data_IF_756771088304
#
_entry.id   IF_756771088304
#
_cell.length_a   1.000
_cell.length_b   1.000
_cell.length_c   1.000
_cell.angle_alpha   90.00
_cell.angle_beta   90.00
_cell.angle_gamma   90.00
#
_symmetry.space_group_name_H-M   'P 1'
#
loop_
_entity.id
_entity.type
_entity.pdbx_description
1 polymer ?
#
# COMPACT_ATOMS: atom_id res chain seq x y z
N UNK A 1 24.57 6.20 1.93
CA UNK A 1 25.54 6.86 2.98
C UNK A 1 25.87 6.22 3.98
N UNK A 2 27.40 5.77 4.67
CA UNK A 2 27.20 4.55 5.91
C UNK A 2 28.56 5.02 6.29
N UNK A 3 28.54 4.89 7.45
CA UNK A 3 30.69 5.26 8.37
C UNK A 3 31.10 3.83 7.99
N UNK A 4 31.98 3.49 7.11
CA UNK A 4 32.49 2.65 7.10
C UNK A 4 33.41 2.33 8.37
N UNK A 5 33.52 0.81 8.98
CA UNK A 5 34.40 0.62 10.04
C UNK A 5 35.98 1.29 9.88
N UNK A 6 35.84 1.57 10.93
CA UNK A 6 36.84 2.33 11.46
C UNK A 6 36.77 3.51 10.69
N UNK A 7 36.03 4.19 9.93
CA UNK A 7 36.12 5.64 9.69
C UNK A 7 35.60 6.73 10.54
N UNK A 8 35.98 8.17 10.41
CA UNK A 8 35.58 8.80 11.10
C UNK A 8 33.82 9.54 10.82
N UNK A 9 34.14 9.82 9.31
CA UNK A 9 33.15 10.33 8.93
C UNK A 9 32.09 9.60 8.33
N UNK A 10 30.81 10.26 7.95
CA UNK A 10 29.42 9.35 7.07
C UNK A 10 30.14 10.03 5.49
N UNK A 11 30.30 8.62 4.70
CA UNK A 11 30.74 8.38 3.30
C UNK A 11 29.31 8.81 2.57
N UNK A 12 29.26 9.10 1.21
CA UNK A 12 28.44 8.92 0.32
C UNK A 12 28.97 8.40 -1.00
N UNK A 13 28.49 7.10 -0.76
CA UNK A 13 29.11 6.38 -1.81
C UNK A 13 27.69 5.80 -2.78
N UNK A 14 27.67 6.22 -4.24
CA UNK A 14 27.00 5.86 -4.97
C UNK A 14 26.68 4.40 -4.88
N UNK A 15 25.16 4.20 -5.60
CA UNK A 15 24.52 2.74 -5.39
C UNK A 15 25.71 1.92 -5.99
N UNK A 16 26.13 0.92 -6.50
CA UNK A 16 26.87 0.04 -7.01
C UNK A 16 25.91 -1.12 -7.00
N UNK A 17 25.09 -1.82 -6.57
CA UNK A 17 24.71 -3.23 -6.95
C UNK A 17 22.66 -2.44 -7.32
N UNK A 18 22.42 -3.76 -8.53
CA UNK A 18 20.59 -3.33 -8.77
C UNK A 18 20.58 -4.54 -7.86
N UNK A 19 19.34 -4.61 -7.88
CA UNK A 19 18.46 -5.69 -7.07
C UNK A 19 17.60 -6.52 -7.73
N UNK A 20 17.47 -8.37 -8.14
CA UNK A 20 16.28 -8.61 -8.81
C UNK A 20 15.93 -9.45 -8.08
N UNK A 21 14.58 -9.66 -8.30
CA UNK A 21 14.06 -11.35 -7.15
C UNK A 21 13.09 -11.73 -7.93
N UNK A 22 12.67 -13.02 -8.24
CA UNK A 22 11.67 -13.85 -9.13
C UNK A 22 10.65 -14.23 -7.94
N UNK A 23 9.31 -14.16 -8.34
CA UNK A 23 7.91 -14.54 -7.52
C UNK A 23 6.85 -15.08 -8.36
N UNK A 24 6.55 -16.50 -7.59
CA UNK A 24 5.45 -17.39 -8.28
C UNK A 24 3.94 -16.55 -8.30
N UNK A 25 3.62 -16.14 -7.19
CA UNK A 25 2.41 -15.51 -6.88
C UNK A 25 2.29 -14.59 -7.66
N UNK A 26 0.99 -13.89 -7.63
CA UNK A 26 0.50 -13.13 -8.49
C UNK A 26 0.57 -11.56 -7.46
N UNK A 27 0.52 -11.78 -6.18
CA UNK A 27 -0.19 -10.51 -5.33
C UNK A 27 1.29 -11.03 -4.06
N UNK A 28 2.41 -10.00 -3.78
CA UNK A 28 3.25 -10.18 -2.65
C UNK A 28 3.69 -8.76 -2.46
N UNK A 29 3.28 -7.77 -3.07
CA UNK A 29 3.46 -6.58 -2.43
C UNK A 29 2.62 -5.99 -1.50
N UNK A 30 3.52 -6.25 0.46
CA UNK A 30 2.86 -5.97 1.04
C UNK A 30 2.85 -4.94 2.08
N UNK A 31 3.82 -4.07 1.76
CA UNK A 31 4.44 -2.62 2.34
C UNK A 31 3.84 -1.57 1.28
N UNK A 32 3.15 -0.76 0.71
CA UNK A 32 3.12 0.39 -0.45
C UNK A 32 4.40 1.35 -0.52
N UNK A 33 5.10 1.36 0.60
CA UNK A 33 5.89 2.56 0.91
C UNK A 33 7.11 1.97 0.77
N UNK A 34 7.77 0.17 0.73
CA UNK A 34 8.71 -0.71 0.05
C UNK A 34 8.53 -1.15 -1.09
N UNK A 35 7.16 -0.99 -1.95
CA UNK A 35 6.60 -1.79 -2.82
C UNK A 35 7.11 -1.13 -3.74
N UNK A 36 7.31 0.26 -3.93
CA UNK A 36 7.72 1.49 -4.57
C UNK A 36 9.23 1.46 -5.34
N UNK A 37 9.34 0.63 -4.75
CA UNK A 37 11.08 0.37 -4.99
C UNK A 37 11.63 -0.70 -6.03
N UNK A 38 10.31 -1.29 -6.98
CA UNK A 38 10.39 -2.72 -7.80
C UNK A 38 9.81 -2.13 -8.76
N UNK A 39 10.18 -2.65 -10.18
CA UNK A 39 9.50 -2.25 -10.97
C UNK A 39 8.99 -4.05 -11.61
N UNK A 40 7.76 -4.40 -11.01
CA UNK A 40 7.19 -5.64 -11.36
C UNK A 40 7.33 -5.65 -13.24
N UNK A 41 7.57 -6.89 -13.13
CA UNK A 41 7.33 -7.06 -14.41
C UNK A 41 6.39 -8.59 -14.85
N UNK A 42 5.87 -9.03 -15.61
CA UNK A 42 5.28 -10.18 -15.85
C UNK A 42 6.26 -10.55 -16.94
N UNK A 43 6.81 -11.94 -16.14
CA UNK A 43 7.43 -12.33 -16.93
C UNK A 43 6.48 -13.85 -17.93
N UNK A 44 6.19 -13.53 -18.92
CA UNK A 44 5.67 -14.82 -20.10
C UNK A 44 7.01 -15.81 -20.79
N UNK A 45 6.40 -16.26 -21.99
CA UNK A 45 7.31 -16.79 -22.74
C UNK A 45 8.57 -16.29 -22.88
N UNK A 46 9.76 -16.76 -22.77
CA UNK A 46 11.15 -16.13 -22.95
C UNK A 46 11.56 -16.59 -24.24
N UNK A 47 12.28 -16.28 -25.20
CA UNK A 47 13.01 -16.86 -26.32
C UNK A 47 14.43 -16.90 -25.51
N UNK A 48 14.89 -17.95 -25.05
CA UNK A 48 16.24 -18.24 -25.10
C UNK A 48 17.16 -18.56 -26.20
N UNK A 49 16.96 -18.60 -27.00
CA UNK A 49 17.84 -19.13 -28.49
C UNK A 49 17.75 -17.44 -29.02
N UNK A 50 17.18 -16.57 -28.89
CA UNK A 50 17.37 -15.43 -29.53
C UNK A 50 17.87 -14.47 -28.60
N UNK A 51 17.85 -14.88 -27.26
CA UNK A 51 18.37 -14.01 -26.26
C UNK A 51 20.09 -14.75 -25.79
N UNK A 52 20.51 -15.55 -26.44
CA UNK A 52 21.65 -16.20 -26.41
C UNK A 52 22.41 -15.76 -27.78
N UNK A 53 21.75 -15.83 -28.87
CA UNK A 53 22.49 -15.30 -30.09
C UNK A 53 22.53 -13.66 -29.85
N UNK A 54 21.52 -12.66 -29.23
CA UNK A 54 21.68 -10.92 -29.30
C UNK A 54 22.51 -10.69 -27.88
N UNK A 55 22.36 -11.49 -26.91
CA UNK A 55 23.17 -10.64 -25.61
C UNK A 55 23.85 -10.28 -26.06
N UNK A 56 25.22 -10.26 -26.54
CA UNK A 56 26.36 -9.42 -26.56
C UNK A 56 26.34 -8.12 -27.13
N UNK A 57 25.43 -8.29 -28.52
CA UNK A 57 24.98 -6.98 -29.15
C UNK A 57 23.93 -5.92 -28.19
N UNK A 58 22.96 -6.75 -27.45
CA UNK A 58 22.49 -6.16 -26.17
C UNK A 58 22.99 -5.71 -25.28
N UNK A 59 24.07 -5.87 -24.77
CA UNK A 59 24.98 -5.50 -24.19
C UNK A 59 25.67 -4.14 -24.49
N UNK A 60 26.62 -4.00 -25.54
CA UNK A 60 27.19 -3.27 -26.56
C UNK A 60 26.66 -2.40 -27.02
N UNK A 61 25.19 -2.38 -27.23
CA UNK A 61 24.01 -0.95 -26.92
C UNK A 61 24.01 -0.55 -26.18
N UNK A 62 23.73 -0.71 -24.82
CA UNK A 62 23.44 -0.60 -23.73
C UNK A 62 24.69 0.06 -22.85
N UNK A 63 26.22 -0.17 -23.19
CA UNK A 63 27.30 0.25 -22.80
C UNK A 63 27.25 1.42 -23.67
N UNK A 64 26.80 1.35 -24.94
CA UNK A 64 27.56 2.66 -25.88
C UNK A 64 26.47 3.63 -25.61
N UNK A 65 24.85 3.45 -25.15
CA UNK A 65 24.28 4.53 -24.40
C UNK A 65 24.45 5.34 -23.70
N UNK A 66 25.27 4.01 -22.34
CA UNK A 66 25.57 4.66 -21.03
C UNK A 66 26.34 5.50 -21.22
N UNK A 67 27.43 5.17 -21.98
CA UNK A 67 28.59 5.87 -22.16
C UNK A 67 28.56 7.41 -23.08
N UNK A 68 27.21 7.94 -24.02
CA UNK A 68 27.12 8.76 -24.23
C UNK A 68 26.04 9.17 -23.64
N UNK A 69 25.33 9.21 -22.19
CA UNK A 69 24.84 9.61 -21.11
C UNK A 69 23.39 9.66 -21.00
N UNK A 70 22.73 8.53 -21.34
CA UNK A 70 21.63 8.03 -21.74
C UNK A 70 20.95 7.72 -19.87
N UNK A 71 19.85 8.95 -19.71
CA UNK A 71 19.21 7.89 -18.10
C UNK A 71 18.96 6.62 -18.49
N UNK A 72 19.44 5.96 -16.90
CA UNK A 72 19.32 4.42 -16.75
C UNK A 72 17.80 4.54 -15.73
N UNK A 73 17.77 5.70 -15.49
CA UNK A 73 16.01 5.54 -14.49
C UNK A 73 15.34 6.02 -15.38
N UNK A 74 13.99 5.66 -15.06
CA UNK A 74 12.79 5.80 -16.06
C UNK A 74 12.38 6.95 -15.60
N UNK A 75 12.36 8.08 -16.83
CA UNK A 75 11.83 9.73 -16.53
C UNK A 75 10.30 9.36 -17.29
N UNK A 76 10.33 8.79 -18.50
CA UNK A 76 9.16 8.43 -19.14
C UNK A 76 7.47 8.66 -18.05
N UNK A 77 6.89 9.46 -18.36
CA UNK A 77 5.17 9.46 -17.46
C UNK A 77 4.77 8.15 -17.97
N UNK A 78 4.56 7.77 -19.07
CA UNK A 78 3.90 6.22 -19.79
C UNK A 78 4.67 5.05 -18.61
N UNK A 79 5.59 5.08 -18.84
CA UNK A 79 6.22 3.64 -17.74
C UNK A 79 6.04 4.00 -16.27
N UNK A 80 6.08 5.05 -15.89
CA UNK A 80 6.15 5.57 -14.50
C UNK A 80 4.28 5.01 -14.12
N UNK A 81 3.52 5.18 -15.38
CA UNK A 81 2.19 4.98 -14.70
C UNK A 81 2.11 3.20 -15.02
N UNK A 82 2.71 2.91 -16.15
CA UNK A 82 2.45 1.20 -15.87
C UNK A 82 3.18 0.63 -14.80
N UNK A 83 4.45 1.55 -14.49
CA UNK A 83 5.05 0.46 -13.11
C UNK A 83 3.94 1.33 -11.80
N UNK A 84 3.51 1.83 -11.53
CA UNK A 84 2.71 2.44 -10.78
C UNK A 84 1.50 1.30 -10.75
N UNK A 85 0.70 1.17 -12.08
CA UNK A 85 -0.63 0.07 -12.15
C UNK A 85 0.20 -1.30 -12.17
N UNK A 86 1.46 -1.53 -12.13
CA UNK A 86 1.91 -3.13 -11.67
C UNK A 86 2.26 -3.28 -10.56
N UNK A 87 2.45 -2.02 -9.63
CA UNK A 87 2.73 -2.20 -8.25
C UNK A 87 1.72 -2.15 -7.94
N UNK A 88 0.13 -1.55 -8.25
CA UNK A 88 -1.01 -1.70 -7.22
C UNK A 88 -1.65 -2.92 -7.37
N UNK A 89 -1.29 -3.66 -8.69
CA UNK A 89 -2.20 -5.39 -9.20
C UNK A 89 -1.12 -5.86 -8.36
N UNK A 90 -0.71 -6.03 -7.91
CA UNK A 90 0.25 -6.79 -7.30
C UNK A 90 0.37 -7.19 -5.80
N UNK A 91 -0.44 -5.58 -5.48
CA UNK A 91 -0.37 -5.38 -3.83
C UNK A 91 -1.30 -6.62 -3.06
N UNK A 92 -0.62 -7.31 -2.02
CA UNK A 92 -1.79 -8.36 -1.47
C UNK A 92 -1.99 -7.39 0.04
N UNK A 93 -3.59 -6.69 -0.05
CA UNK A 93 -4.18 -6.70 1.23
C UNK A 93 -4.29 -6.88 2.17
N UNK A 94 -4.24 -5.95 3.72
CA UNK A 94 -4.11 -7.10 4.78
C UNK A 94 -5.44 -7.49 5.28
N UNK A 95 -5.26 -8.76 5.98
CA UNK A 95 -6.81 -9.43 6.86
C UNK A 95 -7.69 -8.60 7.10
N UNK A 96 -7.15 -7.10 7.16
CA UNK A 96 -8.02 -6.40 8.01
C UNK A 96 -8.62 -5.47 7.05
N UNK A 97 -8.51 -5.49 5.73
CA UNK A 97 -8.65 -4.53 4.68
C UNK A 97 -10.19 -4.70 4.59
N UNK A 98 -10.94 -6.03 4.39
CA UNK A 98 -12.71 -5.99 4.05
C UNK A 98 -13.35 -5.95 5.23
N UNK A 99 -12.22 -5.76 6.29
CA UNK A 99 -13.37 -5.17 7.64
C UNK A 99 -13.44 -3.90 7.73
N UNK A 100 -12.28 -3.61 7.98
CA UNK A 100 -12.28 -1.73 7.85
C UNK A 100 -13.21 -0.96 6.70
N UNK A 101 -13.09 -1.83 5.40
CA UNK A 101 -14.20 -1.25 4.92
C UNK A 101 -15.70 -1.64 4.80
N UNK A 102 -15.80 -2.70 5.27
CA UNK A 102 -17.07 -3.22 5.44
C UNK A 102 -17.60 -2.15 6.56
N UNK A 103 -17.14 -1.82 7.62
CA UNK A 103 -17.47 -0.97 8.61
C UNK A 103 -17.53 0.52 8.41
N UNK A 104 -16.74 1.32 7.16
CA UNK A 104 -16.93 2.20 6.71
C UNK A 104 -18.03 2.64 5.68
N UNK A 105 -18.67 1.45 4.94
CA UNK A 105 -20.26 1.91 4.28
C UNK A 105 -21.08 1.08 4.78
N UNK A 106 -20.67 0.57 5.93
CA UNK A 106 -21.79 -0.36 7.11
C UNK A 106 -22.19 -0.03 8.52
N UNK A 107 -23.19 -0.30 9.35
CA UNK A 107 -22.86 -0.02 10.44
C UNK A 107 -24.24 -1.59 11.11
N UNK A 108 -23.01 -2.35 12.44
CA UNK A 108 -23.78 -3.10 12.91
C UNK A 108 -25.20 -2.71 13.74
N UNK A 109 -26.31 -2.90 13.22
CA UNK A 109 -27.41 -2.52 13.94
C UNK A 109 -28.09 -3.61 14.49
N UNK A 110 -29.22 -3.72 15.06
CA UNK A 110 -30.31 -4.76 15.42
C UNK A 110 -31.32 -4.79 14.45
N UNK A 111 -31.99 -5.66 13.33
CA UNK A 111 -33.08 -5.77 12.51
C UNK A 111 -33.55 -6.66 12.98
N UNK A 112 -34.71 -6.60 12.94
CA UNK A 112 -35.73 -7.69 12.96
C UNK A 112 -36.20 -8.02 11.72
N UNK A 113 -35.74 -9.31 11.96
CA UNK A 113 -35.72 -10.35 10.39
C UNK A 113 -36.93 -11.30 10.46
N UNK A 114 -38.10 -10.51 10.88
CA UNK A 114 -39.28 -11.49 11.54
C UNK A 114 -40.67 -11.26 11.06
N UNK A 115 -41.42 -11.49 12.28
CA UNK A 115 -42.69 -10.92 12.09
C UNK A 115 -42.75 -9.74 13.07
N UNK A 116 -42.07 -9.68 14.26
CA UNK A 116 -42.16 -8.63 15.03
C UNK A 116 -41.65 -9.47 16.41
N UNK A 117 -41.62 -10.75 16.47
CA UNK A 117 -40.96 -11.31 17.65
C UNK A 117 -39.56 -11.34 17.96
N UNK A 118 -39.79 -11.26 19.72
CA UNK A 118 -38.13 -10.79 20.73
C UNK A 118 -37.13 -11.68 19.99
N UNK A 119 -37.09 -12.66 19.59
CA UNK A 119 -36.58 -13.79 19.27
C UNK A 119 -35.77 -13.64 17.35
N UNK A 120 -36.48 -12.32 17.12
CA UNK A 120 -36.53 -12.42 15.67
C UNK A 120 -35.54 -10.86 15.12
N UNK A 121 -35.18 -10.53 16.82
CA UNK A 121 -33.84 -9.31 16.50
C UNK A 121 -32.39 -10.11 16.45
N UNK A 122 -31.70 -9.79 15.36
CA UNK A 122 -30.35 -9.82 15.07
C UNK A 122 -29.55 -9.13 14.50
N UNK A 123 -28.24 -9.23 15.04
CA UNK A 123 -27.41 -7.81 14.42
C UNK A 123 -26.58 -8.35 13.40
N UNK A 124 -26.97 -7.44 11.99
CA UNK A 124 -26.53 -7.69 11.11
C UNK A 124 -25.86 -5.92 10.61
N UNK A 125 -24.87 -6.31 9.34
CA UNK A 125 -24.35 -5.10 8.73
C UNK A 125 -25.64 -4.58 7.45
N UNK A 126 -25.71 -3.39 8.33
CA UNK A 126 -26.64 -2.63 7.20
C UNK A 126 -25.71 -1.40 6.34
N UNK A 127 -26.24 -1.31 5.44
CA UNK A 127 -25.54 -0.37 4.45
C UNK A 127 -25.75 1.03 5.27
N UNK A 128 -24.55 1.84 5.29
CA UNK A 128 -25.45 3.37 5.70
C UNK A 128 -25.67 4.04 4.54
N UNK A 129 -26.12 4.99 4.86
CA UNK A 129 -26.70 5.90 4.14
C UNK A 129 -25.69 7.00 3.71
N UNK A 130 -25.18 7.18 4.25
CA UNK A 130 -23.48 7.99 3.54
C UNK A 130 -22.34 6.92 4.50
N UNK A 131 -21.05 6.57 3.68
CA UNK A 131 -20.37 6.37 3.82
C UNK A 131 -19.55 7.24 5.15
N UNK A 132 -18.51 6.73 6.12
CA UNK A 132 -17.51 7.32 6.42
C UNK A 132 -16.54 7.60 6.41
N UNK A 133 -16.34 9.32 6.02
CA UNK A 133 -15.36 9.58 5.22
C UNK A 133 -14.37 10.62 6.63
N UNK A 134 -14.66 10.47 7.69
CA UNK A 134 -13.57 10.86 8.65
C UNK A 134 -13.50 10.04 8.88
N UNK A 135 -12.62 9.66 9.90
CA UNK A 135 -12.27 8.54 10.80
C UNK A 135 -10.55 8.43 11.83
N UNK A 136 -10.47 8.42 12.99
CA UNK A 136 -9.43 7.93 13.61
C UNK A 136 -8.53 6.18 13.61
N UNK A 137 -7.77 5.92 13.53
CA UNK A 137 -7.24 4.97 14.36
C UNK A 137 -7.94 4.07 15.14
N UNK A 138 -8.01 4.75 15.95
CA UNK A 138 -8.57 4.42 17.35
C UNK A 138 -9.73 4.07 17.24
N UNK A 139 -10.57 4.45 16.41
CA UNK A 139 -12.14 4.19 15.65
C UNK A 139 -12.05 2.98 15.32
N UNK A 140 -11.21 2.86 14.22
CA UNK A 140 -11.25 1.81 13.26
C UNK A 140 -10.89 0.13 14.08
N UNK A 141 -9.76 0.51 15.36
CA UNK A 141 -9.15 -0.28 16.28
C UNK A 141 -10.61 -1.30 16.89
N UNK A 142 -11.31 -0.19 17.44
CA UNK A 142 -12.13 -0.09 18.33
C UNK A 142 -13.12 -0.97 17.64
N UNK A 143 -13.87 -0.04 16.54
CA UNK A 143 -15.11 -0.07 16.23
C UNK A 143 -15.38 -1.45 14.71
N UNK A 144 -14.24 -0.84 14.38
CA UNK A 144 -14.10 -2.09 12.60
C UNK A 144 -13.57 -3.66 13.68
N UNK A 145 -12.20 -3.45 14.24
CA UNK A 145 -12.10 -4.49 14.53
C UNK A 145 -12.10 -5.40 15.87
N UNK A 146 -12.69 -4.52 16.59
CA UNK A 146 -13.51 -4.99 17.98
C UNK A 146 -12.12 -5.09 18.70
N UNK A 147 -10.65 -4.32 18.82
CA UNK A 147 -9.51 -4.77 19.79
C UNK A 147 -9.77 -3.79 21.03
N UNK A 148 -9.59 -4.12 21.78
CA UNK A 148 -9.77 -3.01 23.31
C UNK A 148 -8.75 -2.68 23.30
N UNK A 149 -9.11 -1.60 23.63
CA UNK A 149 -7.79 0.05 23.60
C UNK A 149 -6.82 -0.37 24.71
N UNK A 150 -6.76 -1.01 25.74
CA UNK A 150 -5.32 -1.69 26.14
C UNK A 150 -4.82 -2.70 25.74
N UNK A 151 -4.77 -3.65 24.88
CA UNK A 151 -4.09 -4.37 23.53
C UNK A 151 -3.68 -3.70 22.35
N UNK A 152 -3.65 -2.35 22.21
CA UNK A 152 -3.17 -1.88 21.52
C UNK A 152 -2.09 -1.82 20.92
N UNK A 153 -1.31 -2.58 20.08
CA UNK A 153 -0.14 -2.09 19.31
C UNK A 153 0.30 -1.45 18.59
N UNK A 154 1.40 -0.90 18.68
CA UNK A 154 1.79 -0.28 17.21
C UNK A 154 2.01 -0.66 16.20
N UNK A 155 1.83 -1.79 15.90
CA UNK A 155 1.98 -2.73 14.86
C UNK A 155 0.55 -2.68 14.75
N UNK A 156 -0.52 -2.91 14.83
CA UNK A 156 -1.79 -2.41 14.61
C UNK A 156 -2.20 -1.09 14.46
N UNK A 157 -1.43 -0.29 14.52
CA UNK A 157 -2.08 1.03 14.41
C UNK A 157 -1.34 1.60 12.64
N UNK A 158 0.03 1.24 12.92
CA UNK A 158 0.65 1.18 11.40
C UNK A 158 -0.27 0.03 10.86
N UNK A 159 -0.82 -0.98 10.52
CA UNK A 159 -1.53 -1.84 9.68
C UNK A 159 -3.16 -1.04 9.42
N UNK A 160 -3.55 -0.52 10.43
CA UNK A 160 -4.73 0.43 10.01
C UNK A 160 -4.29 1.80 9.36
N UNK A 161 -3.00 1.97 9.53
CA UNK A 161 -2.48 3.76 8.81
C UNK A 161 -1.91 2.75 7.00
N UNK A 162 -1.46 2.12 7.10
CA UNK A 162 -1.43 1.14 5.76
C UNK A 162 -2.28 1.38 4.81
N UNK A 163 -3.72 0.85 5.97
CA UNK A 163 -5.04 0.88 4.86
C UNK A 163 -5.29 1.66 4.36
N UNK A 164 -5.37 2.84 4.93
CA UNK A 164 -5.71 4.46 4.40
C UNK A 164 -4.73 4.91 3.35
N UNK A 165 -3.30 4.96 3.49
CA UNK A 165 -2.32 5.15 2.63
C UNK A 165 -2.46 4.67 1.38
N UNK A 166 -2.94 3.65 1.30
CA UNK A 166 -3.39 2.31 0.11
C UNK A 166 -4.53 2.93 -0.71
N UNK A 167 -5.46 3.37 0.05
CA UNK A 167 -6.92 4.05 -0.26
C UNK A 167 -6.75 5.46 -0.83
N UNK A 168 -5.41 6.26 -0.37
CA UNK A 168 -5.51 7.63 -0.76
C UNK A 168 -6.03 8.45 -0.32
N UNK A 169 -6.42 8.31 1.20
CA UNK A 169 -6.73 9.01 2.96
C UNK A 169 -6.00 9.93 3.43
N UNK A 170 -6.17 11.51 3.51
CA UNK A 170 -5.23 11.66 3.74
C UNK A 170 -4.87 12.10 5.30
N UNK A 171 -4.32 12.04 5.46
CA UNK A 171 -4.13 12.48 7.45
C UNK A 171 -3.81 13.63 7.83
N UNK A 172 -4.92 14.11 8.65
CA UNK A 172 -4.55 15.62 9.05
C UNK A 172 -4.97 15.32 10.78
N UNK A 173 -4.83 16.34 11.00
CA UNK A 173 -4.46 16.50 13.25
C UNK A 173 -5.86 17.40 13.26
N UNK A 174 -6.82 17.00 13.73
CA UNK A 174 -7.93 18.29 14.31
C UNK A 174 -7.57 19.41 15.20
N UNK A 175 -8.12 20.47 14.93
CA UNK A 175 -7.39 21.87 15.62
C UNK A 175 -8.33 21.98 16.65
N UNK A 176 -9.75 21.97 17.18
CA UNK A 176 -10.15 21.83 18.32
C UNK A 176 -9.79 20.37 19.20
N UNK A 177 -9.98 20.54 20.31
CA UNK A 177 -10.08 19.37 21.34
C UNK A 177 -11.05 18.45 21.00
N UNK A 178 -10.93 17.05 21.26
CA UNK A 178 -9.56 16.47 21.75
C UNK A 178 -8.59 16.48 20.18
N UNK A 179 -7.50 16.61 20.43
CA UNK A 179 -6.44 16.93 19.23
C UNK A 179 -6.03 15.55 19.12
N UNK A 180 -6.74 14.68 17.62
CA UNK A 180 -6.56 13.68 17.55
C UNK A 180 -5.95 14.05 15.99
N UNK A 181 -5.27 12.67 15.72
CA UNK A 181 -5.07 12.22 14.37
C UNK A 181 -5.98 11.77 13.70
N UNK A 182 -6.61 12.19 12.26
CA UNK A 182 -7.65 11.54 11.32
C UNK A 182 -7.22 11.30 10.41
N UNK A 183 -7.87 10.43 9.31
CA UNK A 183 -8.19 10.44 8.39
C UNK A 183 -9.29 10.71 7.20
N UNK A 184 -9.06 11.77 6.58
CA UNK A 184 -10.19 11.89 5.39
C UNK A 184 -9.95 10.89 3.94
N UNK A 185 -11.18 10.65 3.71
CA UNK A 185 -11.56 9.91 2.66
C UNK A 185 -11.37 11.29 1.41
N UNK A 186 -10.51 10.45 0.24
CA UNK A 186 -10.19 10.89 -1.33
C UNK A 186 -11.61 11.93 -1.23
N UNK A 187 -11.31 13.68 -1.61
CA UNK A 187 -12.63 14.41 -2.25
C UNK A 187 -13.11 14.66 -1.20
N UNK A 188 -13.43 14.44 -0.17
CA UNK A 188 -13.63 15.02 1.27
C UNK A 188 -12.86 16.26 1.67
N UNK A 189 -13.35 17.67 2.19
CA UNK A 189 -12.94 18.36 2.85
C UNK A 189 -11.96 18.13 3.49
N UNK A 190 -10.55 18.89 4.16
CA UNK A 190 -10.30 18.38 6.11
C UNK A 190 -10.81 19.34 6.66
N UNK A 191 -11.72 18.84 7.75
CA UNK A 191 -12.17 19.81 8.58
C UNK A 191 -10.90 20.75 9.92
#
# INVERSE_FOLDING_TARGET
RYRPPYERYVVTVPRQCVFAGTVNPDTYLRDETGNRRFWPLRCGHIDLDGLRRDRDQLWAEAVARYRAGAPWWIEDRALIAEASAAQEARYQGDAWDARIERWLVSERRPVNVGVGHFEDWQERFVPRAQPLTDVSIGEVLEQALGIEPAKWTRADQMRVGAFFRARKWVKYRTKTPPREWRYVAPGTPVP
#
